data_IF_950802667973
#
_entry.id   IF_950802667973
#
_cell.length_a   1.000
_cell.length_b   1.000
_cell.length_c   1.000
_cell.angle_alpha   90.00
_cell.angle_beta   90.00
_cell.angle_gamma   90.00
#
_symmetry.space_group_name_H-M   'P 1'
#
loop_
_entity.id
_entity.type
_entity.pdbx_description
1 polymer ?
#
# COMPACT_ATOMS: atom_id res chain seq x y z
N UNK A 1 13.05 -12.35 -3.53
CA UNK A 1 11.51 -11.16 -2.88
C UNK A 1 10.53 -11.99 -2.39
N UNK A 2 10.28 -11.24 -0.85
CA UNK A 2 9.00 -12.79 -0.22
C UNK A 2 7.47 -11.27 -0.66
N UNK A 3 6.81 -12.27 -1.22
CA UNK A 3 4.79 -11.72 -0.87
C UNK A 3 4.38 -11.54 0.26
N UNK A 4 4.19 -10.80 0.77
CA UNK A 4 3.34 -10.97 1.47
C UNK A 4 1.63 -10.24 1.44
N UNK A 5 0.54 -11.06 1.82
CA UNK A 5 -1.00 -10.66 1.86
C UNK A 5 -1.14 -10.45 3.13
N UNK A 6 -2.17 -9.35 3.63
CA UNK A 6 -2.49 -9.40 4.78
C UNK A 6 -4.23 -9.33 4.06
N UNK A 7 -4.82 -9.70 4.93
CA UNK A 7 -6.36 -10.02 4.71
C UNK A 7 -7.50 -9.57 6.25
N UNK A 8 -8.17 -8.19 5.65
CA UNK A 8 -9.04 -7.82 6.85
C UNK A 8 -9.69 -8.79 7.81
N UNK A 9 -10.04 -10.02 6.85
CA UNK A 9 -10.89 -11.26 7.36
C UNK A 9 -10.25 -12.57 8.78
N UNK A 10 -8.70 -12.52 8.02
CA UNK A 10 -7.76 -13.12 8.83
C UNK A 10 -6.85 -12.25 9.61
N UNK A 11 -7.14 -11.30 10.58
CA UNK A 11 -5.71 -10.91 11.20
C UNK A 11 -5.00 -11.58 11.96
N UNK A 12 -5.15 -12.43 12.36
CA UNK A 12 -4.05 -13.39 12.78
C UNK A 12 -3.37 -13.89 11.61
N UNK A 13 -3.54 -13.85 10.72
CA UNK A 13 -2.65 -15.24 10.06
C UNK A 13 -2.02 -14.16 8.51
N UNK A 14 -1.28 -14.34 8.11
CA UNK A 14 -0.03 -13.70 7.20
C UNK A 14 -0.38 -14.70 5.84
N UNK A 15 -0.70 -14.51 4.97
CA UNK A 15 -0.30 -14.51 3.43
C UNK A 15 0.47 -14.54 3.50
N UNK A 16 1.39 -15.51 2.70
CA UNK A 16 2.83 -15.38 2.10
C UNK A 16 3.17 -16.45 1.06
N UNK A 17 3.95 -15.75 -0.70
CA UNK A 17 4.46 -16.79 -1.68
C UNK A 17 5.53 -15.88 -1.46
N UNK A 18 6.33 -17.27 -2.48
CA UNK A 18 7.76 -16.80 -2.98
C UNK A 18 7.90 -17.07 -4.28
N UNK A 19 7.09 -17.18 -5.24
CA UNK A 19 7.15 -17.13 -6.84
C UNK A 19 5.84 -16.46 -6.93
N UNK A 20 5.60 -15.73 -8.64
CA UNK A 20 3.88 -15.45 -8.70
C UNK A 20 3.35 -16.33 -8.58
N UNK A 21 3.56 -17.61 -9.61
CA UNK A 21 2.37 -18.30 -9.75
C UNK A 21 2.29 -19.21 -8.79
N UNK A 22 2.80 -19.19 -7.49
CA UNK A 22 2.82 -20.44 -6.53
C UNK A 22 1.46 -19.88 -5.38
N UNK A 23 0.80 -20.85 -5.09
CA UNK A 23 -0.54 -20.79 -3.72
C UNK A 23 0.06 -19.66 -2.58
N UNK A 24 -0.71 -19.04 -2.10
CA UNK A 24 -0.26 -18.28 -0.54
C UNK A 24 -0.04 -19.37 0.42
N UNK A 25 0.56 -19.46 1.16
CA UNK A 25 0.84 -20.06 2.13
C UNK A 25 0.49 -19.49 3.21
N UNK A 26 -0.38 -19.93 4.44
CA UNK A 26 -0.60 -19.02 5.73
C UNK A 26 0.11 -19.07 6.71
N UNK A 27 0.97 -18.00 7.64
CA UNK A 27 1.62 -18.06 8.66
C UNK A 27 0.90 -17.62 9.77
N UNK A 28 0.59 -18.66 10.78
CA UNK A 28 -0.18 -17.38 12.14
C UNK A 28 0.90 -16.51 12.90
N UNK A 29 0.45 -15.41 13.24
CA UNK A 29 1.35 -14.14 13.75
C UNK A 29 1.15 -14.41 15.17
N UNK A 30 -0.22 -14.69 15.62
CA UNK A 30 -0.71 -14.63 17.18
C UNK A 30 -0.22 -15.90 17.50
N UNK A 31 0.98 -16.67 17.94
CA UNK A 31 0.67 -17.90 18.73
C UNK A 31 0.76 -16.85 20.31
N UNK A 32 -0.52 -17.59 21.08
CA UNK A 32 -0.86 -17.50 22.21
C UNK A 32 0.41 -18.07 23.11
N UNK A 33 1.32 -17.00 23.11
CA UNK A 33 2.10 -17.04 23.78
C UNK A 33 2.14 -17.34 25.47
N UNK A 34 2.25 -18.66 26.53
CA UNK A 34 1.57 -19.07 27.49
C UNK A 34 2.45 -17.94 28.53
N UNK A 35 3.00 -17.20 28.40
CA UNK A 35 3.72 -16.59 29.43
C UNK A 35 4.06 -15.13 28.42
N UNK A 36 2.99 -14.14 27.94
CA UNK A 36 3.41 -13.10 26.98
C UNK A 36 2.11 -12.04 27.33
N UNK A 37 2.25 -10.72 27.10
CA UNK A 37 1.72 -9.69 26.99
C UNK A 37 0.27 -10.20 26.00
N UNK A 38 -1.07 -9.89 26.43
CA UNK A 38 -2.00 -10.25 25.34
C UNK A 38 -1.78 -9.42 24.68
N UNK A 39 -1.98 -10.21 23.50
CA UNK A 39 -2.78 -9.28 21.85
C UNK A 39 -3.59 -8.66 22.14
N UNK A 40 -3.08 -7.13 21.88
CA UNK A 40 -4.52 -6.12 21.93
C UNK A 40 -4.97 -6.19 20.47
N UNK A 41 -6.47 -7.15 20.15
CA UNK A 41 -6.92 -6.66 18.97
C UNK A 41 -7.31 -5.51 18.28
N UNK A 42 -6.64 -4.28 17.96
CA UNK A 42 -7.46 -3.39 17.63
C UNK A 42 -8.08 -3.28 16.74
N UNK A 43 -9.44 -2.83 16.78
CA UNK A 43 -10.05 -2.59 15.40
C UNK A 43 -9.50 -1.26 14.75
N UNK A 44 -9.89 -1.16 13.23
CA UNK A 44 -8.82 -0.61 12.60
C UNK A 44 -10.01 0.15 11.99
N UNK A 45 -10.27 1.41 12.66
CA UNK A 45 -11.75 2.37 11.64
C UNK A 45 -11.69 1.99 10.37
N UNK A 46 -12.90 2.13 9.48
CA UNK A 46 -12.88 1.97 7.90
C UNK A 46 -13.02 3.92 7.42
N UNK A 47 -11.78 4.37 6.82
CA UNK A 47 -11.39 5.65 6.89
C UNK A 47 -11.95 5.94 5.30
N UNK A 48 -11.85 5.39 4.48
CA UNK A 48 -12.74 5.77 3.57
C UNK A 48 -13.96 4.80 2.83
N UNK A 49 -15.14 5.82 2.89
CA UNK A 49 -16.42 5.26 2.34
C UNK A 49 -16.74 4.53 0.90
N UNK A 50 -15.53 4.84 0.04
CA UNK A 50 -15.69 4.49 -1.53
C UNK A 50 -13.77 4.72 -1.48
N UNK A 51 -13.75 3.64 -2.82
CA UNK A 51 -13.09 3.64 -3.92
C UNK A 51 -12.03 5.16 -3.85
N UNK A 52 -10.45 5.29 -3.77
CA UNK A 52 -10.04 6.57 -3.96
C UNK A 52 -10.33 6.37 -5.77
N UNK A 53 -10.69 7.93 -6.13
CA UNK A 53 -10.25 8.11 -7.66
C UNK A 53 -8.54 8.37 -7.93
N UNK A 54 -8.20 8.57 -8.88
CA UNK A 54 -6.83 9.37 -9.23
C UNK A 54 -7.03 9.88 -10.33
N UNK A 55 -6.35 10.91 -10.40
CA UNK A 55 -6.38 12.18 -12.10
C UNK A 55 -6.14 11.57 -13.07
N UNK A 56 -7.34 12.32 -13.93
CA UNK A 56 -7.05 11.26 -15.57
C UNK A 56 -5.40 11.70 -16.30
N UNK A 57 -4.72 12.12 -15.83
CA UNK A 57 -3.20 12.22 -16.06
C UNK A 57 -2.48 11.21 -15.95
N UNK A 58 -2.77 10.73 -14.58
CA UNK A 58 -2.01 9.84 -13.70
C UNK A 58 -2.63 8.67 -14.16
N UNK A 59 -3.59 8.02 -14.53
CA UNK A 59 -4.32 7.03 -15.05
C UNK A 59 -3.64 6.83 -15.88
N UNK A 60 -3.65 7.74 -17.10
CA UNK A 60 -2.96 7.50 -18.70
C UNK A 60 -1.80 7.49 -18.83
N UNK A 61 -1.05 8.00 -17.78
CA UNK A 61 0.66 7.73 -17.46
C UNK A 61 0.64 6.16 -17.45
N UNK A 62 -0.13 5.83 -15.76
CA UNK A 62 0.18 4.56 -15.41
C UNK A 62 -0.40 3.12 -16.78
N UNK A 63 -1.32 4.01 -17.98
CA UNK A 63 -1.33 2.56 -18.49
C UNK A 63 -0.42 2.73 -19.59
N UNK A 64 0.23 3.79 -19.94
CA UNK A 64 1.58 4.50 -20.58
C UNK A 64 2.65 3.25 -20.28
N UNK A 65 2.81 3.19 -19.14
CA UNK A 65 3.71 2.04 -18.66
C UNK A 65 3.27 1.05 -18.53
N UNK A 66 2.36 0.37 -18.65
CA UNK A 66 1.49 -0.77 -19.10
C UNK A 66 2.16 -1.08 -20.65
N UNK A 67 1.84 -0.29 -21.17
CA UNK A 67 2.12 -0.34 -22.70
C UNK A 67 3.21 -0.95 -23.31
N UNK A 68 4.49 0.00 -22.56
CA UNK A 68 5.90 -0.25 -22.78
C UNK A 68 6.00 -1.27 -21.87
N UNK A 69 6.01 -2.02 -21.42
CA UNK A 69 6.50 -2.91 -20.96
C UNK A 69 6.55 -3.13 -19.53
N UNK A 70 7.26 -1.52 -18.98
CA UNK A 70 7.58 -1.15 -17.49
C UNK A 70 6.91 -1.82 -15.80
N UNK A 71 5.37 -2.04 -16.44
CA UNK A 71 4.66 -2.43 -15.51
C UNK A 71 4.41 -4.03 -16.18
N UNK A 72 4.65 -4.93 -15.35
CA UNK A 72 4.77 -6.68 -15.32
C UNK A 72 2.89 -6.34 -15.91
N UNK A 73 3.16 -8.02 -16.91
CA UNK A 73 1.54 -7.62 -17.55
C UNK A 73 0.58 -8.23 -16.88
N UNK A 74 1.17 -8.77 -15.52
CA UNK A 74 0.60 -9.70 -14.04
C UNK A 74 -0.21 -8.73 -13.15
N UNK A 75 0.08 -7.07 -13.45
CA UNK A 75 -0.55 -6.00 -13.12
C UNK A 75 -1.62 -5.25 -13.58
N UNK A 76 -1.15 -5.43 -14.77
CA UNK A 76 -2.22 -4.38 -15.69
C UNK A 76 -3.31 -4.44 -15.51
N UNK A 77 -3.93 -5.99 -15.03
CA UNK A 77 -5.41 -5.72 -14.25
C UNK A 77 -6.06 -4.80 -13.15
N UNK A 78 -5.18 -4.26 -12.83
CA UNK A 78 -5.22 -3.87 -11.49
C UNK A 78 -5.20 -2.19 -12.10
N UNK A 79 -3.91 -1.65 -13.04
CA UNK A 79 -4.07 -0.26 -13.49
C UNK A 79 -5.33 -0.06 -14.12
N UNK A 80 -5.60 -0.91 -15.40
CA UNK A 80 -7.28 -0.98 -16.03
C UNK A 80 -8.09 -0.17 -14.79
N UNK A 81 -8.22 -1.01 -13.90
CA UNK A 81 -9.22 -1.01 -13.32
C UNK A 81 -9.67 0.05 -12.24
N UNK A 82 -8.40 0.89 -12.08
CA UNK A 82 -8.49 2.42 -11.62
C UNK A 82 -9.71 3.65 -11.57
N UNK A 83 -10.44 3.80 -10.89
CA UNK A 83 -11.50 4.93 -11.25
C UNK A 83 -11.03 6.58 -11.51
N UNK A 84 -10.76 7.10 -12.41
CA UNK A 84 -10.07 8.12 -12.36
C UNK A 84 -11.17 9.49 -12.56
N UNK A 85 -10.59 10.70 -11.78
CA UNK A 85 -11.68 11.98 -12.37
C UNK A 85 -10.94 12.76 -12.13
N UNK A 86 -11.68 13.92 -13.08
CA UNK A 86 -11.09 15.44 -13.68
C UNK A 86 -10.66 16.32 -12.34
N UNK A 87 -11.94 15.62 -11.35
CA UNK A 87 -11.94 16.84 -10.15
C UNK A 87 -10.40 17.22 -9.33
N UNK A 88 -9.95 15.59 -9.39
CA UNK A 88 -8.43 15.48 -8.49
C UNK A 88 -7.33 16.03 -8.95
N UNK A 89 -6.59 17.31 -8.04
CA UNK A 89 -5.45 17.50 -8.77
C UNK A 89 -4.21 16.81 -8.65
N UNK A 90 -3.60 16.92 -9.68
CA UNK A 90 -2.32 16.07 -9.65
C UNK A 90 -1.43 16.13 -9.07
N UNK A 91 -1.23 16.68 -7.81
CA UNK A 91 -0.25 17.32 -6.47
C UNK A 91 0.54 17.11 -5.71
N UNK A 92 1.39 17.06 -5.89
CA UNK A 92 1.81 15.96 -4.44
C UNK A 92 1.80 16.95 -3.20
N UNK A 93 1.47 16.59 -2.07
CA UNK A 93 0.85 17.71 -0.93
C UNK A 93 2.75 17.93 -0.38
N UNK A 94 3.01 19.39 0.19
CA UNK A 94 3.37 19.84 0.88
C UNK A 94 4.53 18.84 1.96
N UNK A 95 5.70 18.63 1.27
CA UNK A 95 6.61 18.11 2.30
C UNK A 95 6.45 18.44 3.41
N UNK A 96 6.47 17.40 4.86
CA UNK A 96 6.48 17.78 5.80
C UNK A 96 7.68 18.07 6.22
N UNK A 97 8.50 19.07 5.91
CA UNK A 97 9.63 19.44 6.44
C UNK A 97 9.54 20.27 7.72
N UNK A 98 9.72 20.04 8.82
CA UNK A 98 10.20 21.05 10.28
C UNK A 98 11.60 21.33 9.68
N UNK A 99 11.70 22.97 9.79
CA UNK A 99 12.61 23.23 9.45
C UNK A 99 13.65 23.30 10.64
N UNK A 100 14.40 22.44 10.66
CA UNK A 100 15.15 22.41 11.30
C UNK A 100 16.26 24.08 11.75
N UNK A 101 16.09 25.01 12.86
CA UNK A 101 17.02 26.24 12.84
C UNK A 101 18.28 25.59 12.49
N UNK A 102 19.48 25.58 11.55
CA UNK A 102 20.39 25.48 11.70
C UNK A 102 21.13 27.08 12.23
N UNK A 103 21.70 26.77 13.45
CA UNK A 103 21.77 28.35 14.74
C UNK A 103 23.47 28.42 13.86
N UNK A 104 23.48 29.18 12.80
CA UNK A 104 24.68 30.08 12.27
C UNK A 104 25.47 30.27 13.67
N UNK A 105 26.20 29.72 13.64
CA UNK A 105 27.81 29.83 14.71
C UNK A 105 28.21 31.22 13.84
N UNK A 106 28.22 32.24 14.79
CA UNK A 106 28.53 33.21 14.93
C UNK A 106 30.15 33.23 15.05
N UNK A 107 31.22 33.51 13.52
CA UNK A 107 32.52 33.42 14.28
C UNK A 107 33.12 34.86 14.38
#
# INVERSE_FOLDING_TARGET
MRWLRFEKKDPDHISFKHKFDDSFRKMRVTEKTRKGRPVNVMEIPKRYTAKQTVSAAKKKDLLNLCKTGVIPSEYHSFYKGLQSDSKTPDILPDPDFEEDEIDSEKE
#
